data_IF_449491300345
#
_entry.id   IF_449491300345
#
_cell.length_a   1.000
_cell.length_b   1.000
_cell.length_c   1.000
_cell.angle_alpha   90.00
_cell.angle_beta   90.00
_cell.angle_gamma   90.00
#
_symmetry.space_group_name_H-M   'P 1'
#
loop_
_entity.id
_entity.type
_entity.pdbx_description
1 polymer ?
#
# COMPACT_ATOMS: atom_id res chain seq x y z
N UNK A 1 -18.61 -8.79 -24.98
CA UNK A 1 -18.50 -8.41 -23.93
C UNK A 1 -18.54 -8.76 -23.13
N UNK A 2 -16.89 -9.75 -22.36
CA UNK A 2 -17.80 -10.31 -21.14
C UNK A 2 -17.36 -9.34 -20.10
N UNK A 3 -18.49 -9.04 -19.24
CA UNK A 3 -19.35 -9.06 -18.12
C UNK A 3 -18.95 -9.32 -16.58
N UNK A 4 -17.59 -8.79 -16.24
CA UNK A 4 -17.01 -9.43 -14.89
C UNK A 4 -17.81 -9.06 -13.57
N UNK A 5 -18.95 -9.37 -13.19
CA UNK A 5 -19.76 -8.44 -12.35
C UNK A 5 -19.04 -8.44 -10.66
N UNK A 6 -17.70 -9.44 -10.77
CA UNK A 6 -17.02 -8.98 -9.59
C UNK A 6 -16.33 -7.73 -9.84
N UNK A 7 -15.74 -7.63 -10.76
CA UNK A 7 -15.00 -6.33 -11.33
C UNK A 7 -15.80 -5.65 -10.93
N UNK A 8 -17.05 -5.84 -11.26
CA UNK A 8 -18.18 -3.94 -11.48
C UNK A 8 -18.12 -4.08 -9.95
N UNK A 9 -19.10 -4.99 -9.20
CA UNK A 9 -19.41 -5.23 -7.74
C UNK A 9 -17.90 -4.20 -7.15
N UNK A 10 -16.99 -4.78 -6.87
CA UNK A 10 -15.54 -4.24 -6.29
C UNK A 10 -15.46 -2.86 -6.64
N UNK A 11 -15.54 -2.91 -7.89
CA UNK A 11 -15.39 -1.48 -8.33
C UNK A 11 -16.21 -0.02 -7.64
N UNK A 12 -17.87 -0.86 -7.62
CA UNK A 12 -19.07 0.70 -7.10
C UNK A 12 -18.43 0.64 -5.76
N UNK A 13 -18.28 -0.78 -5.02
CA UNK A 13 -17.73 -0.28 -3.48
C UNK A 13 -16.71 0.11 -2.85
N UNK A 14 -15.86 -0.05 -3.66
CA UNK A 14 -14.28 1.10 -3.72
C UNK A 14 -14.45 2.60 -3.88
N UNK A 15 -15.66 2.82 -5.27
CA UNK A 15 -15.79 3.94 -5.25
C UNK A 15 -16.73 4.97 -4.72
N UNK A 16 -17.43 4.37 -3.81
CA UNK A 16 -18.00 4.52 -2.74
C UNK A 16 -18.00 4.58 -1.69
N UNK A 17 -16.42 3.97 -1.35
CA UNK A 17 -16.19 4.06 0.16
C UNK A 17 -14.95 4.87 -0.24
N UNK A 18 -14.31 5.24 -1.49
CA UNK A 18 -13.35 6.65 -1.65
C UNK A 18 -14.19 7.48 -1.72
N UNK A 19 -15.36 7.93 -2.42
CA UNK A 19 -15.89 9.16 -2.29
C UNK A 19 -16.63 9.56 -0.37
N UNK A 20 -17.04 8.98 0.31
CA UNK A 20 -17.52 8.60 1.95
C UNK A 20 -16.09 9.08 2.41
N UNK A 21 -15.35 8.27 2.08
CA UNK A 21 -13.99 8.40 3.03
C UNK A 21 -13.39 10.33 2.86
N UNK A 22 -12.97 10.42 1.67
CA UNK A 22 -12.75 11.68 1.29
C UNK A 22 -13.49 12.82 1.43
N UNK A 23 -15.02 12.45 1.84
CA UNK A 23 -15.84 13.69 2.85
C UNK A 23 -15.38 14.09 4.19
N UNK A 24 -14.90 12.86 4.82
CA UNK A 24 -14.32 12.77 6.18
C UNK A 24 -13.34 12.79 6.42
N UNK A 25 -12.40 12.47 5.40
CA UNK A 25 -10.78 12.21 6.03
C UNK A 25 -10.23 13.58 6.85
N UNK A 26 -9.88 12.95 7.79
CA UNK A 26 -9.03 13.62 9.06
C UNK A 26 -8.34 14.59 8.29
N UNK A 27 -7.41 14.19 7.69
CA UNK A 27 -6.25 14.98 6.85
C UNK A 27 -6.37 14.70 4.97
N UNK A 28 -6.57 15.65 4.57
CA UNK A 28 -6.83 15.69 3.02
C UNK A 28 -5.76 14.97 2.21
N UNK A 29 -4.53 15.74 2.57
CA UNK A 29 -3.31 15.63 1.83
C UNK A 29 -2.72 13.99 2.11
N UNK A 30 -2.87 13.49 3.12
CA UNK A 30 -2.18 12.09 3.83
C UNK A 30 -3.29 11.12 3.48
N UNK A 31 -4.58 11.28 3.31
CA UNK A 31 -6.07 10.36 2.55
C UNK A 31 -5.39 10.04 1.15
N UNK A 32 -4.91 11.07 0.56
CA UNK A 32 -4.84 11.50 -0.72
C UNK A 32 -3.56 10.08 -1.04
N UNK A 33 -2.39 10.59 -0.18
CA UNK A 33 -1.41 9.79 -0.86
C UNK A 33 -1.85 8.31 -0.32
N UNK A 34 -2.35 7.98 0.80
CA UNK A 34 -2.77 6.54 1.28
C UNK A 34 -3.65 5.46 0.67
N UNK A 35 -4.89 6.89 -0.50
CA UNK A 35 -5.50 6.07 -1.47
C UNK A 35 -4.69 6.00 -2.51
N UNK A 36 -3.71 6.63 -2.96
CA UNK A 36 -3.54 6.80 -4.07
C UNK A 36 -3.06 5.38 -4.96
N UNK A 37 -2.55 4.25 -4.67
CA UNK A 37 -2.53 3.16 -4.72
C UNK A 37 -3.68 2.23 -5.33
N UNK A 38 -4.57 2.49 -4.65
CA UNK A 38 -6.14 2.02 -5.06
C UNK A 38 -6.76 3.21 -6.03
N UNK A 39 -6.46 4.55 -6.48
CA UNK A 39 -6.63 5.23 -7.54
C UNK A 39 -6.08 4.43 -8.73
N UNK A 40 -4.52 3.96 -8.55
CA UNK A 40 -3.61 3.34 -9.50
C UNK A 40 -4.44 1.58 -10.22
N UNK A 41 -4.40 0.92 -9.36
CA UNK A 41 -5.06 0.01 -9.13
C UNK A 41 -6.28 -0.53 -9.84
N UNK A 42 -7.06 0.12 -9.71
CA UNK A 42 -8.86 0.52 -10.28
C UNK A 42 -8.26 0.45 -11.72
N UNK A 43 -8.19 1.23 -12.23
CA UNK A 43 -7.98 1.47 -13.72
C UNK A 43 -7.28 0.27 -14.19
N UNK A 44 -6.23 -0.07 -13.71
CA UNK A 44 -5.55 -1.09 -14.22
C UNK A 44 -6.40 -2.60 -14.11
N UNK A 45 -7.24 -2.55 -13.57
CA UNK A 45 -7.69 -3.74 -13.41
C UNK A 45 -9.32 -3.80 -14.38
N UNK A 46 -8.78 -2.54 -14.81
CA UNK A 46 -10.47 -2.46 -15.83
C UNK A 46 -9.74 -2.62 -17.36
N UNK A 47 -8.32 -1.87 -17.55
CA UNK A 47 -7.45 -1.86 -18.72
C UNK A 47 -7.39 -3.38 -18.99
N UNK A 48 -6.54 -4.57 -17.73
CA UNK A 48 -6.19 -5.29 -17.92
C UNK A 48 -7.40 -6.81 -18.29
N UNK A 49 -8.36 -6.24 -17.21
CA UNK A 49 -9.17 -7.27 -17.15
C UNK A 49 -10.24 -8.25 -18.05
N UNK A 50 -9.86 -7.63 -19.28
CA UNK A 50 -10.41 -7.82 -21.12
C UNK A 50 -9.55 -9.10 -21.40
N UNK A 51 -7.99 -9.00 -21.24
CA UNK A 51 -7.14 -9.27 -21.22
C UNK A 51 -6.60 -10.87 -20.74
N UNK A 52 -6.25 -9.97 -19.17
CA UNK A 52 -6.22 -11.32 -18.37
C UNK A 52 -7.10 -10.64 -16.79
N UNK A 53 -8.40 -11.38 -16.94
CA UNK A 53 -9.15 -11.77 -16.20
C UNK A 53 -8.73 -12.43 -14.46
N UNK A 54 -8.31 -11.47 -13.52
CA UNK A 54 -7.53 -11.81 -12.34
C UNK A 54 -8.45 -13.06 -11.79
N UNK A 55 -7.70 -13.79 -11.09
CA UNK A 55 -9.03 -15.26 -10.12
C UNK A 55 -9.71 -14.19 -9.02
N UNK A 56 -11.06 -15.15 -8.48
CA UNK A 56 -11.90 -13.91 -7.40
C UNK A 56 -11.24 -13.96 -6.27
N UNK A 57 -10.36 -14.66 -6.13
CA UNK A 57 -9.00 -14.67 -4.86
C UNK A 57 -8.65 -13.23 -4.61
N UNK A 58 -7.89 -13.11 -5.57
CA UNK A 58 -7.13 -11.62 -5.76
C UNK A 58 -7.92 -10.56 -6.26
N UNK A 59 -8.77 -10.64 -6.25
CA UNK A 59 -9.95 -9.72 -6.80
C UNK A 59 -10.56 -9.22 -5.03
N UNK A 60 -10.80 -10.19 -4.42
CA UNK A 60 -11.52 -10.25 -2.81
C UNK A 60 -10.12 -9.65 -2.35
N UNK A 61 -8.62 -10.33 -1.87
CA UNK A 61 -7.59 -9.63 -1.52
C UNK A 61 -7.30 -8.07 -1.99
N UNK A 62 -7.36 -8.02 -3.00
CA UNK A 62 -7.35 -6.59 -3.65
C UNK A 62 -8.29 -5.23 -2.99
N UNK A 63 -9.64 -6.12 -2.67
CA UNK A 63 -10.75 -5.21 -2.08
C UNK A 63 -10.35 -5.10 -0.91
N UNK A 64 -9.95 -6.10 -0.07
CA UNK A 64 -9.40 -6.25 1.42
C UNK A 64 -8.58 -5.21 1.46
N UNK A 65 -7.15 -4.94 0.67
CA UNK A 65 -5.89 -4.58 0.84
C UNK A 65 -6.98 -2.42 0.38
N UNK A 66 -7.57 -3.12 -0.62
CA UNK A 66 -7.99 -1.39 -0.76
C UNK A 66 -8.84 -0.35 0.49
N UNK A 67 -9.89 -1.46 0.87
CA UNK A 67 -10.14 -0.70 2.53
C UNK A 67 -9.63 -0.69 3.68
N UNK A 68 -8.79 -1.47 3.37
CA UNK A 68 -7.65 -0.90 5.16
C UNK A 68 -6.83 0.44 4.26
N UNK A 69 -6.46 0.37 3.50
CA UNK A 69 -5.88 1.80 2.88
C UNK A 69 -7.01 2.85 2.96
N UNK A 70 -8.35 2.57 2.00
CA UNK A 70 -9.03 3.67 2.88
C UNK A 70 -9.61 4.36 4.15
N UNK A 71 -9.73 2.87 4.91
CA UNK A 71 -10.00 3.31 6.19
C UNK A 71 -8.89 4.06 6.84
N UNK A 72 -7.31 3.38 6.60
CA UNK A 72 -6.18 3.92 7.35
C UNK A 72 -6.07 5.32 6.79
N UNK A 73 -6.49 6.11 5.90
CA UNK A 73 -6.66 6.97 5.58
C UNK A 73 -7.28 8.01 6.00
N UNK A 74 -8.81 7.76 6.25
CA UNK A 74 -9.56 7.99 6.71
C UNK A 74 -9.52 8.47 7.83
N UNK A 75 -9.27 7.79 8.80
CA UNK A 75 -8.88 8.05 10.20
C UNK A 75 -7.39 8.40 10.36
N UNK A 76 -6.34 7.89 9.18
CA UNK A 76 -5.02 8.18 9.80
C UNK A 76 -4.99 6.54 10.47
N UNK A 77 -4.09 5.99 10.06
CA UNK A 77 -3.70 4.51 10.80
C UNK A 77 -3.76 4.88 12.48
N UNK A 78 -2.78 5.36 12.87
CA UNK A 78 -3.11 5.81 14.49
C UNK A 78 -4.12 5.69 15.31
N UNK A 79 -5.43 6.15 14.18
CA UNK A 79 -6.93 6.49 15.28
C UNK A 79 -7.88 5.21 14.30
N UNK A 80 -7.67 4.38 13.79
CA UNK A 80 -8.39 3.61 13.36
C UNK A 80 -9.15 2.96 14.90
N UNK A 81 -10.46 2.81 14.34
CA UNK A 81 -11.33 2.54 16.19
C UNK A 81 -10.93 0.51 16.31
N UNK A 82 -10.88 -0.10 14.86
CA UNK A 82 -10.69 -1.29 15.23
C UNK A 82 -9.33 -1.49 15.87
N UNK A 83 -8.08 -0.56 15.56
CA UNK A 83 -6.67 -0.57 15.90
C UNK A 83 -6.78 -0.80 17.68
N UNK A 84 -7.59 0.31 18.01
CA UNK A 84 -7.64 -0.34 19.30
C UNK A 84 -8.56 -1.24 19.96
N UNK A 85 -9.19 -1.57 19.07
CA UNK A 85 -10.23 -2.98 19.66
C UNK A 85 -9.18 -3.97 19.72
N UNK A 86 -8.17 -4.29 18.51
CA UNK A 86 -7.55 -4.98 18.73
C UNK A 86 -6.24 -4.96 19.56
N UNK A 87 -5.87 -3.62 19.61
CA UNK A 87 -5.03 -3.51 20.93
C UNK A 87 -5.20 -3.88 22.38
N UNK A 88 -6.45 -3.57 22.57
CA UNK A 88 -7.03 -4.19 23.68
C UNK A 88 -6.83 -5.86 23.69
N UNK A 89 -7.40 -6.22 22.80
CA UNK A 89 -7.63 -7.82 23.11
C UNK A 89 -5.99 -8.51 22.99
N UNK A 90 -5.03 -7.84 22.27
CA UNK A 90 -3.26 -8.58 21.84
C UNK A 90 -2.64 -8.04 23.59
N UNK A 91 -3.03 -6.80 24.34
CA UNK A 91 -2.34 -6.19 25.29
C UNK A 91 -0.93 -5.10 24.64
N UNK A 92 -1.18 -4.89 23.26
CA UNK A 92 -0.08 -4.15 22.97
C UNK A 92 -0.15 -2.52 23.25
N UNK A 93 0.41 -1.99 23.42
CA UNK A 93 0.99 -0.31 23.37
C UNK A 93 0.86 0.48 22.60
N UNK A 94 0.78 -0.05 21.60
CA UNK A 94 0.40 0.74 20.23
C UNK A 94 -0.33 0.34 19.09
N UNK A 95 -1.13 1.10 18.21
CA UNK A 95 -2.13 0.55 17.41
C UNK A 95 -1.71 -0.39 16.47
N UNK A 96 -1.94 -1.85 16.37
CA UNK A 96 -1.65 -3.02 15.17
C UNK A 96 -2.15 -2.46 14.06
N UNK A 97 -3.10 -1.85 13.82
CA UNK A 97 -3.62 -1.26 12.01
C UNK A 97 -2.68 -1.34 11.31
N UNK A 98 -1.44 -0.70 11.20
CA UNK A 98 -0.43 -0.49 10.61
C UNK A 98 0.00 -1.78 10.42
N UNK A 99 0.76 -2.74 11.35
CA UNK A 99 0.80 -4.17 10.65
C UNK A 99 0.59 -4.92 9.80
N UNK A 100 -1.10 -4.84 9.97
CA UNK A 100 -2.10 -5.22 9.24
C UNK A 100 -2.23 -4.76 7.64
N UNK A 101 -1.85 -3.25 7.56
CA UNK A 101 -1.53 -2.63 6.24
C UNK A 101 -0.14 -3.07 5.71
N UNK A 102 0.73 -3.43 6.69
CA UNK A 102 2.15 -4.05 6.00
C UNK A 102 1.91 -5.47 5.39
N UNK A 103 1.05 -6.37 6.26
CA UNK A 103 1.01 -7.52 6.04
C UNK A 103 0.35 -8.26 4.55
N UNK A 104 -0.48 -7.32 4.16
CA UNK A 104 -1.50 -6.72 3.18
C UNK A 104 -0.47 -6.54 1.97
N UNK A 105 -0.02 -5.53 2.26
CA UNK A 105 0.89 -4.80 1.28
C UNK A 105 2.58 -5.60 0.89
N UNK A 106 2.90 -6.49 1.69
CA UNK A 106 3.36 -7.83 1.20
C UNK A 106 2.46 -8.92 0.18
N UNK A 107 1.52 -9.34 1.25
CA UNK A 107 0.46 -10.67 0.70
C UNK A 107 -0.03 -10.32 -0.55
N UNK A 108 -0.47 -8.91 -0.80
CA UNK A 108 -1.52 -9.08 -2.25
C UNK A 108 -0.17 -8.65 -3.66
N UNK A 109 0.51 -8.25 -3.36
CA UNK A 109 1.48 -7.89 -4.55
C UNK A 109 2.11 -9.77 -4.67
N UNK A 110 2.27 -9.98 -3.71
CA UNK A 110 2.61 -11.27 -3.66
C UNK A 110 2.04 -12.54 -4.43
N UNK A 111 1.02 -12.22 -4.16
CA UNK A 111 -0.54 -12.91 -5.11
C UNK A 111 -0.37 -12.70 -5.73
N UNK A 112 -0.36 -11.25 -6.64
CA UNK A 112 -0.48 -11.01 -7.89
C UNK A 112 0.62 -11.56 -8.63
N UNK A 113 1.65 -11.27 -8.30
CA UNK A 113 2.44 -10.98 -9.02
C UNK A 113 3.09 -12.92 -9.56
N UNK A 114 2.69 -14.03 -8.42
CA UNK A 114 2.49 -15.02 -8.83
C UNK A 114 1.46 -15.39 -9.55
N UNK A 115 0.03 -14.82 -9.99
CA UNK A 115 -0.55 -15.39 -10.43
C UNK A 115 -0.08 -15.00 -12.20
N UNK A 116 0.18 -13.63 -12.32
CA UNK A 116 0.68 -13.20 -13.44
C UNK A 116 2.14 -13.98 -13.69
N UNK A 117 2.98 -14.30 -12.94
CA UNK A 117 4.18 -15.54 -13.63
C UNK A 117 3.90 -16.71 -13.94
N UNK A 118 2.75 -17.85 -13.22
CA UNK A 118 2.41 -18.68 -13.37
C UNK A 118 1.34 -19.01 -14.43
N UNK A 119 0.42 -17.88 -14.89
CA UNK A 119 -0.54 -18.07 -15.74
C UNK A 119 -0.03 -17.46 -17.21
N UNK A 120 0.44 -16.58 -17.18
CA UNK A 120 1.49 -16.09 -17.96
C UNK A 120 3.03 -16.68 -18.98
N UNK A 121 3.00 -17.83 -17.99
CA UNK A 121 3.95 -18.97 -18.03
C UNK A 121 5.36 -18.44 -18.37
N UNK A 122 5.65 -16.86 -17.61
CA UNK A 122 6.72 -16.31 -18.15
C UNK A 122 8.22 -16.89 -17.49
N UNK A 123 8.02 -17.62 -16.58
CA UNK A 123 9.09 -18.51 -15.90
C UNK A 123 8.70 -19.89 -15.27
N UNK A 124 9.74 -20.49 -16.17
CA UNK A 124 9.72 -22.28 -15.37
C UNK A 124 10.47 -22.26 -14.34
N UNK A 125 9.96 -23.32 -13.62
CA UNK A 125 10.68 -23.84 -12.32
C UNK A 125 10.05 -22.94 -11.22
N UNK A 126 9.69 -23.51 -9.83
CA UNK A 126 9.28 -23.40 -8.45
C UNK A 126 10.13 -22.17 -7.74
N UNK A 127 11.33 -22.61 -7.87
CA UNK A 127 12.52 -21.83 -6.90
C UNK A 127 12.91 -20.24 -7.68
N UNK A 128 12.64 -20.33 -8.99
CA UNK A 128 12.91 -18.87 -9.76
C UNK A 128 11.90 -18.47 -9.48
N UNK A 129 10.32 -19.25 -9.49
CA UNK A 129 9.53 -18.22 -9.45
C UNK A 129 9.15 -17.62 -7.84
N UNK A 130 9.96 -18.19 -6.95
CA UNK A 130 9.66 -17.75 -5.73
C UNK A 130 10.40 -16.48 -5.46
N UNK A 131 11.93 -17.22 -5.78
CA UNK A 131 12.94 -15.80 -6.17
C UNK A 131 12.57 -14.54 -6.28
N UNK A 132 11.88 -14.80 -7.96
CA UNK A 132 11.46 -13.10 -8.85
C UNK A 132 10.01 -12.94 -7.99
N UNK A 133 9.35 -13.88 -6.99
CA UNK A 133 7.73 -13.14 -6.00
C UNK A 133 8.78 -12.19 -5.01
N UNK A 134 9.79 -12.83 -4.50
CA UNK A 134 10.19 -11.99 -3.10
C UNK A 134 11.00 -10.87 -3.29
N UNK A 135 11.37 -10.86 -4.66
CA UNK A 135 12.09 -9.46 -5.52
C UNK A 135 11.13 -8.32 -5.77
N UNK A 136 10.11 -8.82 -6.29
CA UNK A 136 8.94 -8.16 -6.83
C UNK A 136 8.64 -6.93 -5.77
N UNK A 137 7.95 -8.08 -4.02
CA UNK A 137 7.40 -7.74 -2.96
C UNK A 137 8.38 -7.01 -2.50
N UNK A 138 9.75 -7.01 -2.50
CA UNK A 138 10.96 -6.24 -1.62
C UNK A 138 11.07 -4.55 -2.95
N UNK A 139 11.22 -4.96 -4.04
CA UNK A 139 11.09 -3.77 -4.32
C UNK A 139 9.84 -2.88 -4.36
N UNK A 140 8.87 -3.74 -4.19
CA UNK A 140 7.48 -2.38 -4.09
C UNK A 140 7.78 -2.01 -2.20
N UNK A 141 7.83 -2.40 -1.70
CA UNK A 141 7.94 -2.22 -0.19
C UNK A 141 9.00 -1.07 -0.51
N UNK A 142 10.36 -1.44 -1.10
CA UNK A 142 11.34 -0.31 -1.00
C UNK A 142 10.86 0.55 -1.67
N UNK A 143 10.09 0.81 -2.65
CA UNK A 143 9.88 2.31 -3.05
C UNK A 143 8.84 2.87 -2.49
N UNK A 144 8.12 2.01 -1.55
CA UNK A 144 6.72 2.68 -0.65
C UNK A 144 7.89 3.62 0.31
N UNK A 145 8.12 2.82 0.89
CA UNK A 145 9.61 3.63 2.19
C UNK A 145 10.22 4.85 1.39
N UNK A 146 10.80 4.53 0.17
CA UNK A 146 11.68 5.89 -0.41
C UNK A 146 10.16 6.89 -0.77
N UNK A 147 8.88 6.64 -0.94
CA UNK A 147 8.12 7.93 -1.47
C UNK A 147 7.76 8.03 0.21
N UNK A 148 7.64 8.10 1.24
CA UNK A 148 6.47 8.61 2.10
C UNK A 148 8.13 8.94 2.70
N UNK A 149 9.29 8.65 2.71
CA UNK A 149 10.86 9.38 2.84
C UNK A 149 10.92 10.93 2.09
N UNK A 150 10.48 10.68 0.77
CA UNK A 150 10.36 11.89 -0.03
C UNK A 150 9.25 12.04 0.48
N UNK A 151 8.37 12.49 0.66
CA UNK A 151 7.05 13.05 1.45
C UNK A 151 7.17 13.96 2.61
N UNK A 152 7.97 12.66 3.64
CA UNK A 152 8.59 13.37 4.67
C UNK A 152 9.63 14.89 4.66
N UNK A 153 10.77 14.56 3.55
CA UNK A 153 11.67 15.55 3.07
C UNK A 153 10.48 16.80 2.42
N UNK A 154 9.95 16.70 1.52
CA UNK A 154 9.35 18.02 0.95
C UNK A 154 8.44 18.64 1.88
N UNK A 155 7.57 18.09 2.67
CA UNK A 155 6.40 18.64 3.60
C UNK A 155 6.67 18.73 5.00
N UNK A 156 7.56 17.58 5.89
CA UNK A 156 7.91 17.90 6.91
C UNK A 156 9.13 19.15 7.03
N UNK A 157 8.61 20.33 7.95
CA UNK A 157 9.99 21.14 7.61
C UNK A 157 11.15 20.95 7.78
N UNK A 158 11.61 21.01 7.03
CA UNK A 158 13.53 21.55 6.60
C UNK A 158 14.48 21.04 7.50
N UNK A 159 14.31 19.98 8.32
CA UNK A 159 15.57 19.27 9.20
C UNK A 159 15.54 17.94 8.62
N UNK A 160 15.88 17.99 7.51
CA UNK A 160 16.35 16.35 7.64
C UNK A 160 17.81 16.68 7.81
N UNK A 161 18.18 15.88 9.11
CA UNK A 161 19.77 16.08 9.47
C UNK A 161 20.18 14.50 8.86
N UNK A 162 20.98 14.82 7.71
CA UNK A 162 21.37 13.74 7.38
C UNK A 162 22.53 13.15 7.75
N UNK A 163 22.22 11.69 8.32
CA UNK A 163 23.48 10.85 8.97
C UNK A 163 24.73 11.11 8.96
N UNK A 164 25.75 11.55 9.07
CA UNK A 164 27.18 11.79 9.13
C UNK A 164 27.62 10.73 8.27
N UNK A 165 27.57 10.17 6.63
CA UNK A 165 28.09 9.11 6.04
C UNK A 165 29.77 9.29 6.38
N UNK A 166 30.44 9.46 6.83
CA UNK A 166 31.85 9.37 7.06
C UNK A 166 31.67 10.61 8.25
N UNK A 167 32.74 10.13 9.33
CA UNK A 167 32.76 10.67 10.61
C UNK A 167 33.76 11.66 10.66
N UNK A 168 32.87 12.73 10.98
CA UNK A 168 33.40 14.24 10.82
C UNK A 168 32.53 15.34 12.12
N UNK A 169 32.71 15.33 13.15
CA UNK A 169 32.24 16.18 14.42
C UNK A 169 32.02 17.11 13.93
N UNK A 170 30.56 18.02 14.44
CA UNK A 170 30.29 19.27 13.88
C UNK A 170 31.14 20.50 14.11
N UNK A 171 31.93 20.90 13.28
CA UNK A 171 32.41 22.01 13.22
C UNK A 171 31.75 23.13 13.25
N UNK A 172 31.58 24.00 14.14
CA UNK A 172 31.03 25.11 13.95
C UNK A 172 31.94 25.85 12.72
N UNK A 173 31.34 26.49 11.51
CA UNK A 173 31.84 27.29 10.79
C UNK A 173 30.77 28.53 10.83
N UNK A 174 31.19 29.17 11.35
CA UNK A 174 30.48 31.11 11.32
C UNK A 174 31.62 31.75 9.75
N UNK A 175 29.93 32.18 9.32
CA UNK A 175 30.40 32.52 8.01
C UNK A 175 31.03 34.17 8.18
N UNK A 176 31.78 34.77 8.62
CA UNK A 176 32.42 36.09 8.32
C UNK A 176 33.22 35.96 6.77
#
# INVERSE_FOLDING_TARGET
>A
MMFNPILAGISVALIGLLAWSGIHAYDRPTWFLEVLPVLIVLPILWLTGRRFPLTPLLYWLILAHAIVLIVGGMYTYARVPWGFQLQDWLGLTRNPYDKIGHFLQGLVPAMAAREILVRGRFVNGDRMRVFLIICIVLAISATYELIEWLVAVVFGDGSVVCLPTHGHTPGHQSLR
#
